data_IF_508626223284
#
_entry.id   IF_508626223284
#
_cell.length_a   1.000
_cell.length_b   1.000
_cell.length_c   1.000
_cell.angle_alpha   90.00
_cell.angle_beta   90.00
_cell.angle_gamma   90.00
#
_symmetry.space_group_name_H-M   'P 1'
#
loop_
_entity.id
_entity.type
_entity.pdbx_description
1 polymer ?
#
# COMPACT_ATOMS: atom_id res chain seq x y z
N UNK A 1 3.76 -16.83 10.78
CA UNK A 1 4.41 -16.63 11.91
C UNK A 1 4.04 -14.83 12.36
N UNK A 2 3.75 -14.61 13.25
CA UNK A 2 3.85 -12.96 13.49
C UNK A 2 5.68 -12.76 14.52
N UNK A 3 5.96 -11.62 13.35
CA UNK A 3 7.38 -11.09 14.43
C UNK A 3 6.80 -9.91 15.19
N UNK A 4 7.57 -9.92 16.31
CA UNK A 4 7.08 -9.08 17.01
C UNK A 4 8.12 -7.59 16.43
N UNK A 5 7.74 -6.37 16.27
CA UNK A 5 8.45 -5.39 15.81
C UNK A 5 7.79 -4.43 17.10
N UNK A 6 9.06 -3.19 18.04
CA UNK A 6 9.09 -2.25 18.54
C UNK A 6 8.36 -0.80 18.26
N UNK A 7 7.34 -0.64 18.25
CA UNK A 7 7.14 0.64 17.97
C UNK A 7 6.76 1.53 18.68
N UNK A 8 8.21 3.19 18.84
CA UNK A 8 7.71 4.10 19.30
C UNK A 8 7.06 5.27 19.23
N UNK A 9 6.10 5.38 18.47
CA UNK A 9 4.67 6.65 18.49
C UNK A 9 5.78 7.68 19.01
N UNK A 10 5.96 8.52 18.15
CA UNK A 10 5.55 10.45 18.60
C UNK A 10 4.18 11.14 18.45
N UNK A 11 4.56 12.43 19.27
CA UNK A 11 3.13 12.94 19.45
C UNK A 11 1.97 12.97 18.30
N UNK A 12 2.84 13.17 17.29
CA UNK A 12 1.68 13.28 15.63
C UNK A 12 1.48 11.76 15.36
N UNK A 13 2.32 10.73 15.88
CA UNK A 13 1.61 9.86 15.48
C UNK A 13 0.28 9.05 16.44
N UNK A 14 0.75 9.34 17.39
CA UNK A 14 -0.50 8.94 18.11
C UNK A 14 -2.32 9.85 18.13
N UNK A 15 -1.89 11.15 17.23
CA UNK A 15 -2.72 11.90 17.06
C UNK A 15 -2.78 11.24 15.82
N UNK A 16 -2.30 11.21 14.69
CA UNK A 16 -2.82 10.30 13.55
C UNK A 16 -3.56 8.94 13.93
N UNK A 17 -3.00 8.01 14.80
CA UNK A 17 -3.83 6.72 15.22
C UNK A 17 -5.05 7.33 15.61
N UNK A 18 -4.87 7.90 16.43
CA UNK A 18 -6.65 8.24 17.28
C UNK A 18 -7.43 8.42 16.43
N UNK A 19 -7.37 9.99 15.31
CA UNK A 19 -8.15 10.21 14.74
C UNK A 19 -8.44 9.45 13.44
N UNK A 20 -7.30 8.52 12.89
CA UNK A 20 -8.03 7.37 12.43
C UNK A 20 -8.76 5.86 12.93
N UNK A 21 -8.93 5.80 13.99
CA UNK A 21 -8.87 4.54 15.03
C UNK A 21 -10.72 4.66 14.55
N UNK A 22 -11.14 3.49 13.89
CA UNK A 22 -12.47 2.94 13.88
C UNK A 22 -13.28 2.37 15.00
N UNK A 23 -14.35 2.27 15.23
CA UNK A 23 -15.14 1.84 16.51
C UNK A 23 -14.99 0.29 16.26
N UNK A 24 -14.15 -0.28 17.04
CA UNK A 24 -14.15 -1.83 17.69
C UNK A 24 -12.20 -1.98 16.76
N UNK A 25 -11.14 -1.35 16.20
CA UNK A 25 -10.50 -1.05 16.01
C UNK A 25 -9.32 -1.13 17.06
N UNK A 26 -8.27 -1.70 17.40
CA UNK A 26 -7.01 -1.71 17.85
C UNK A 26 -5.73 -1.15 17.34
N UNK A 27 -4.93 -0.50 17.80
CA UNK A 27 -3.73 0.51 17.57
C UNK A 27 -3.16 -0.38 15.98
N UNK A 28 -2.78 -1.46 16.56
CA UNK A 28 -2.42 -2.60 15.94
C UNK A 28 -2.92 -2.63 14.38
N UNK A 29 -4.62 -2.84 14.37
CA UNK A 29 -5.04 -2.84 13.13
C UNK A 29 -4.98 -1.57 12.23
N UNK A 30 -4.96 -0.25 12.81
CA UNK A 30 -4.91 0.53 12.51
C UNK A 30 -3.32 1.02 11.76
N UNK A 31 -2.26 0.36 12.36
CA UNK A 31 -1.06 0.24 11.93
C UNK A 31 -0.86 -0.60 10.72
N UNK A 32 -1.69 -1.66 10.43
CA UNK A 32 -1.99 -2.43 9.76
C UNK A 32 -2.24 -2.18 8.39
N UNK A 33 -3.51 -1.17 8.96
CA UNK A 33 -3.75 -0.73 7.40
C UNK A 33 -3.11 0.42 7.08
N UNK A 34 -2.70 1.39 7.87
CA UNK A 34 -1.73 2.41 7.33
C UNK A 34 -0.30 1.66 6.53
N UNK A 35 0.02 0.40 6.81
CA UNK A 35 0.94 -0.05 6.03
C UNK A 35 0.49 -1.07 4.62
N UNK A 36 -0.71 -1.56 4.48
CA UNK A 36 -1.52 -1.74 2.98
C UNK A 36 -1.80 -0.16 2.26
N UNK A 37 -2.14 0.81 3.11
CA UNK A 37 -2.02 2.18 2.33
C UNK A 37 -0.59 2.13 1.46
N UNK A 38 0.52 2.06 2.52
CA UNK A 38 1.71 2.24 1.45
C UNK A 38 2.12 1.39 0.69
N UNK A 39 1.92 0.07 1.01
CA UNK A 39 2.30 -0.77 -0.09
C UNK A 39 1.04 -0.50 -1.73
N UNK A 40 -0.11 0.10 -1.35
CA UNK A 40 -0.97 0.42 -2.70
C UNK A 40 -0.40 1.42 -3.61
N UNK A 41 -0.17 2.43 -2.63
CA UNK A 41 1.19 3.54 -2.96
C UNK A 41 1.83 3.31 -3.67
N UNK A 42 2.79 2.64 -3.50
CA UNK A 42 4.04 1.70 -4.05
C UNK A 42 3.55 0.96 -5.16
N UNK A 43 2.59 0.32 -5.52
CA UNK A 43 1.93 -0.66 -6.81
C UNK A 43 1.30 0.61 -7.75
N UNK A 44 0.81 1.52 -7.27
CA UNK A 44 -0.02 2.59 -8.25
C UNK A 44 1.36 3.15 -8.74
N UNK A 45 2.49 3.60 -8.15
CA UNK A 45 3.41 3.97 -8.32
C UNK A 45 4.46 3.66 -9.88
N UNK A 46 4.27 2.09 -9.44
CA UNK A 46 5.02 0.94 -10.16
C UNK A 46 4.11 0.67 -11.58
N UNK A 47 2.78 0.59 -11.97
CA UNK A 47 1.51 0.59 -13.05
C UNK A 47 2.08 1.85 -13.38
N UNK A 48 1.88 3.17 -12.97
CA UNK A 48 2.00 3.91 -13.80
C UNK A 48 3.44 4.02 -14.46
N UNK A 49 4.77 3.96 -13.81
CA UNK A 49 5.70 3.40 -14.45
C UNK A 49 5.99 2.66 -15.69
N UNK A 50 4.95 1.53 -15.62
CA UNK A 50 4.78 -0.10 -16.33
C UNK A 50 4.01 0.76 -17.44
N UNK A 51 3.04 1.38 -17.50
CA UNK A 51 2.05 2.15 -18.25
C UNK A 51 3.00 2.70 -19.11
N UNK A 52 3.50 3.74 -18.51
CA UNK A 52 4.00 4.83 -19.32
C UNK A 52 5.72 4.10 -20.03
N UNK A 53 5.80 3.07 -19.71
CA UNK A 53 6.99 1.88 -20.64
C UNK A 53 6.14 1.68 -21.34
N UNK A 54 5.14 0.96 -21.66
CA UNK A 54 4.53 -0.13 -22.45
C UNK A 54 3.42 1.10 -22.81
N UNK A 55 3.93 2.50 -23.14
CA UNK A 55 2.37 3.30 -23.89
C UNK A 55 2.81 3.02 -25.17
N UNK A 56 4.04 2.63 -26.00
CA UNK A 56 4.04 2.28 -27.41
C UNK A 56 4.66 0.73 -27.78
N UNK A 57 4.01 0.43 -27.08
CA UNK A 57 3.94 -1.65 -26.75
C UNK A 57 2.95 -1.30 -28.00
N UNK A 58 3.53 -2.11 -29.56
CA UNK A 58 2.53 -3.07 -30.19
C UNK A 58 2.12 -4.46 -30.12
N UNK A 59 1.20 -4.68 -29.58
CA UNK A 59 0.73 -6.12 -29.86
C UNK A 59 0.03 -6.67 -30.46
N UNK A 60 0.17 -5.72 -31.76
CA UNK A 60 -1.28 -6.37 -32.98
C UNK A 60 -0.77 -7.78 -33.63
N UNK A 61 0.51 -8.06 -33.20
CA UNK A 61 1.01 -8.71 -34.05
C UNK A 61 1.27 -10.21 -33.20
N UNK A 62 0.69 -10.18 -32.21
CA UNK A 62 1.16 -11.54 -31.12
C UNK A 62 -0.18 -12.37 -31.25
N UNK A 63 0.47 -13.30 -30.99
CA UNK A 63 -0.78 -14.68 -31.05
C UNK A 63 -1.59 -14.76 -30.19
N UNK A 64 -2.71 -14.82 -29.77
CA UNK A 64 -3.56 -14.62 -28.75
C UNK A 64 -3.69 -16.39 -28.34
N UNK A 65 -2.79 -16.03 -26.62
CA UNK A 65 -2.36 -17.47 -26.03
C UNK A 65 -3.12 -17.95 -24.92
N UNK A 66 -4.56 -17.81 -25.17
CA UNK A 66 -5.80 -17.89 -24.01
C UNK A 66 -6.14 -19.28 -24.40
#
# INVERSE_FOLDING_TARGET
>A
MSKTIGFRPTDDDERIIREAIRDDERTTDVIRRALRLLDREAWLARARADAERLADEDLSDEADAW
#
